data_IF_754276035880
#
_entry.id   IF_754276035880
#
_cell.length_a   1.000
_cell.length_b   1.000
_cell.length_c   1.000
_cell.angle_alpha   90.00
_cell.angle_beta   90.00
_cell.angle_gamma   90.00
#
_symmetry.space_group_name_H-M   'P 1'
#
loop_
_entity.id
_entity.type
_entity.pdbx_description
1 polymer ?
#
# COMPACT_ATOMS: atom_id res chain seq x y z
N UNK A 1 35.50 -38.95 -4.64
CA UNK A 1 34.97 -37.34 -5.00
C UNK A 1 34.06 -36.89 -6.42
N UNK A 2 32.78 -36.58 -6.19
CA UNK A 2 32.27 -36.41 -7.19
C UNK A 2 32.86 -35.83 -8.68
N UNK A 3 32.88 -36.78 -9.65
CA UNK A 3 33.72 -36.48 -10.90
C UNK A 3 32.67 -35.56 -12.15
N UNK A 4 32.35 -34.56 -11.48
CA UNK A 4 31.77 -33.14 -12.57
C UNK A 4 32.48 -31.88 -12.06
N UNK A 5 33.53 -31.93 -12.69
CA UNK A 5 34.67 -30.50 -12.70
C UNK A 5 34.90 -30.73 -14.39
N UNK A 6 34.29 -30.10 -15.04
CA UNK A 6 34.42 -30.35 -16.31
C UNK A 6 35.85 -28.99 -16.73
N UNK A 7 36.84 -30.01 -16.76
CA UNK A 7 38.42 -29.04 -17.09
C UNK A 7 38.23 -28.47 -18.25
N UNK A 8 37.23 -28.44 -19.43
CA UNK A 8 36.95 -26.82 -20.21
C UNK A 8 36.07 -25.71 -19.46
N UNK A 9 36.46 -25.42 -18.26
CA UNK A 9 35.89 -24.17 -17.45
C UNK A 9 36.64 -23.40 -18.23
N UNK A 10 36.57 -22.31 -19.11
CA UNK A 10 36.95 -21.08 -19.63
C UNK A 10 36.87 -20.30 -18.59
N UNK A 11 38.37 -19.76 -17.97
CA UNK A 11 38.41 -19.15 -17.05
C UNK A 11 37.84 -17.89 -17.35
N UNK A 12 36.58 -17.38 -17.30
CA UNK A 12 35.62 -16.06 -17.51
C UNK A 12 36.53 -15.50 -16.59
N UNK A 13 37.63 -14.81 -16.98
CA UNK A 13 38.20 -13.56 -16.68
C UNK A 13 37.15 -12.33 -16.82
N UNK A 14 36.15 -12.22 -15.97
CA UNK A 14 35.41 -11.04 -15.80
C UNK A 14 35.79 -10.16 -15.40
N UNK A 15 36.81 -8.82 -16.39
CA UNK A 15 37.14 -7.87 -16.06
C UNK A 15 36.01 -6.98 -15.85
N UNK A 16 35.87 -7.08 -14.30
CA UNK A 16 34.59 -6.22 -12.87
C UNK A 16 35.71 -4.72 -13.39
N UNK A 17 35.19 -3.86 -14.72
CA UNK A 17 35.46 -2.34 -14.09
C UNK A 17 34.69 -1.77 -13.43
N UNK A 18 34.65 -1.04 -12.83
CA UNK A 18 34.26 -0.37 -11.80
C UNK A 18 33.01 0.38 -12.27
N UNK A 19 32.02 -0.04 -12.10
CA UNK A 19 30.77 0.93 -12.65
C UNK A 19 30.70 2.41 -11.89
N UNK A 20 31.14 3.41 -12.30
CA UNK A 20 30.98 4.80 -11.60
C UNK A 20 29.31 5.11 -11.53
N UNK A 21 28.57 5.11 -10.42
CA UNK A 21 27.62 5.66 -10.79
C UNK A 21 27.39 7.01 -10.37
N UNK A 22 27.68 7.88 -11.25
CA UNK A 22 27.03 9.15 -10.96
C UNK A 22 25.75 9.73 -10.03
N UNK A 23 25.49 9.97 -8.84
CA UNK A 23 24.73 10.26 -8.26
C UNK A 23 24.43 12.36 -8.88
N UNK A 24 23.36 12.13 -9.61
CA UNK A 24 22.61 14.02 -10.12
C UNK A 24 22.41 13.98 -8.87
N UNK A 25 22.69 14.88 -8.34
CA UNK A 25 22.09 15.58 -7.36
C UNK A 25 20.62 16.22 -7.81
N UNK A 26 19.44 15.51 -8.15
CA UNK A 26 18.82 15.93 -8.38
C UNK A 26 18.09 16.51 -6.24
N UNK A 27 18.28 17.70 -6.44
CA UNK A 27 17.77 18.87 -5.05
C UNK A 27 16.97 17.98 -4.40
N UNK A 28 17.18 17.80 -2.96
CA UNK A 28 16.07 17.50 -2.33
C UNK A 28 14.87 18.06 -2.36
N UNK A 29 13.84 17.71 -2.95
CA UNK A 29 12.65 18.26 -2.74
C UNK A 29 11.95 18.08 -1.47
N UNK A 30 12.43 19.34 -0.60
CA UNK A 30 11.35 19.45 0.64
C UNK A 30 10.00 19.23 0.25
N UNK A 31 9.68 17.93 0.47
CA UNK A 31 8.14 17.24 0.37
C UNK A 31 7.90 17.20 1.33
N UNK A 32 7.13 18.07 2.14
CA UNK A 32 6.49 18.43 3.27
C UNK A 32 5.10 17.86 1.95
N UNK A 33 4.86 17.37 1.32
CA UNK A 33 3.29 17.05 0.39
C UNK A 33 2.64 15.87 1.11
N UNK A 34 2.31 15.92 2.36
CA UNK A 34 1.78 15.40 3.14
C UNK A 34 0.66 14.63 2.30
N UNK A 35 1.51 13.27 1.98
CA UNK A 35 0.73 11.80 1.08
C UNK A 35 -0.70 11.86 1.30
N UNK A 36 -1.30 12.27 0.18
CA UNK A 36 -2.68 12.55 0.37
C UNK A 36 -3.31 10.77 0.12
N UNK A 37 -2.98 10.45 1.17
CA UNK A 37 -3.92 9.01 1.59
C UNK A 37 -5.71 9.03 0.71
N UNK A 38 -5.45 8.08 -0.15
CA UNK A 38 -7.05 7.95 -0.81
C UNK A 38 -7.71 7.73 -0.16
N UNK A 39 -9.44 7.97 -0.64
CA UNK A 39 -10.30 7.80 1.01
C UNK A 39 -10.49 6.24 1.22
N UNK A 40 -10.68 5.27 0.52
CA UNK A 40 -10.68 4.05 0.64
C UNK A 40 -9.39 3.72 1.91
N UNK A 41 -8.61 4.15 1.71
CA UNK A 41 -7.62 3.49 2.48
C UNK A 41 -7.51 4.01 3.72
N UNK A 42 -7.77 5.23 3.96
CA UNK A 42 -7.78 5.87 5.04
C UNK A 42 -9.22 5.16 5.74
N UNK A 43 -9.99 5.09 5.25
CA UNK A 43 -11.19 4.21 5.70
C UNK A 43 -11.07 2.46 6.36
N UNK A 44 -10.43 1.59 5.50
CA UNK A 44 -9.43 0.49 6.23
C UNK A 44 -8.47 0.59 6.93
N UNK A 45 -8.06 1.54 7.52
CA UNK A 45 -6.91 1.84 8.05
C UNK A 45 -7.70 2.04 9.31
N UNK A 46 -8.24 3.11 9.46
CA UNK A 46 -9.31 3.59 10.05
C UNK A 46 -10.00 2.30 11.05
N UNK A 47 -10.56 1.90 10.56
CA UNK A 47 -11.39 0.36 11.15
C UNK A 47 -10.38 -0.95 11.36
N UNK A 48 -9.43 -0.24 10.81
CA UNK A 48 -8.73 -1.76 11.76
C UNK A 48 -8.28 -1.32 12.83
N UNK A 49 -7.94 0.12 12.95
CA UNK A 49 -7.37 1.36 14.01
C UNK A 49 -8.18 0.96 15.03
N UNK A 50 -9.97 0.81 15.00
CA UNK A 50 -10.94 0.77 16.12
C UNK A 50 -11.15 -0.86 16.35
N UNK A 51 -10.34 -1.77 16.00
CA UNK A 51 -10.63 -2.95 16.28
C UNK A 51 -11.93 -3.63 15.28
N UNK A 52 -12.60 -3.04 14.53
CA UNK A 52 -14.19 -3.37 13.64
C UNK A 52 -13.40 -4.19 12.86
N UNK A 53 -14.18 -5.75 12.80
CA UNK A 53 -13.72 -6.41 11.72
C UNK A 53 -14.81 -5.98 10.10
N UNK A 54 -14.53 -6.17 9.29
CA UNK A 54 -15.58 -5.64 8.10
C UNK A 54 -16.97 -5.33 8.22
N UNK A 55 -17.46 -6.93 8.75
CA UNK A 55 -18.86 -7.00 8.99
C UNK A 55 -19.51 -6.26 9.83
N UNK A 56 -19.07 -6.30 10.95
CA UNK A 56 -19.14 -5.40 12.15
C UNK A 56 -19.49 -4.02 11.83
N UNK A 57 -18.81 -3.75 11.06
CA UNK A 57 -18.69 -2.40 10.54
C UNK A 57 -19.26 -1.74 9.63
N UNK A 58 -19.78 -2.78 8.57
CA UNK A 58 -21.05 -2.93 7.49
C UNK A 58 -22.17 -2.59 8.14
N UNK A 59 -22.45 -3.41 9.55
CA UNK A 59 -23.53 -3.57 10.05
C UNK A 59 -23.89 -1.82 10.80
N UNK A 60 -22.66 -1.43 11.19
CA UNK A 60 -22.90 -0.42 12.12
C UNK A 60 -23.70 0.69 11.02
N UNK A 61 -22.42 1.03 9.85
CA UNK A 61 -22.94 2.21 8.82
C UNK A 61 -24.36 1.77 8.02
N UNK A 62 -25.08 0.88 8.48
CA UNK A 62 -25.95 -0.15 7.53
C UNK A 62 -26.07 -0.58 6.27
N UNK A 63 -24.75 -0.43 5.43
CA UNK A 63 -24.30 -1.24 4.30
C UNK A 63 -24.20 -2.90 3.90
N UNK A 64 -24.51 -3.65 2.81
CA UNK A 64 -24.18 -4.89 2.87
C UNK A 64 -22.71 -4.95 3.10
N UNK A 65 -22.37 -5.71 3.16
CA UNK A 65 -20.56 -6.14 4.17
C UNK A 65 -19.87 -6.47 2.78
N UNK A 66 -20.51 -6.75 1.05
CA UNK A 66 -19.82 -6.86 -0.02
C UNK A 66 -19.56 -5.95 -0.69
N UNK A 67 -20.86 -4.51 -0.36
CA UNK A 67 -20.74 -3.12 -0.73
C UNK A 67 -18.97 -2.62 0.05
N UNK A 68 -19.66 -2.78 1.17
CA UNK A 68 -17.90 -2.25 2.10
C UNK A 68 -16.71 -2.56 1.67
N UNK A 69 -16.72 -4.12 1.27
CA UNK A 69 -15.57 -4.60 1.22
C UNK A 69 -15.05 -4.08 -0.59
N UNK A 70 -16.46 -3.39 -1.15
CA UNK A 70 -15.85 -2.73 -2.82
C UNK A 70 -15.07 -1.26 -2.75
N UNK A 71 -16.03 -0.50 -1.29
CA UNK A 71 -15.50 0.39 -0.78
C UNK A 71 -14.06 0.96 -0.37
N UNK A 72 -13.86 -0.23 0.47
CA UNK A 72 -12.61 -0.78 0.93
C UNK A 72 -11.57 -0.51 -0.31
N UNK A 73 -11.85 -1.82 -1.35
CA UNK A 73 -11.27 -1.46 -2.62
C UNK A 73 -11.19 -0.46 -3.18
N UNK A 74 -11.80 0.49 -3.06
CA UNK A 74 -11.84 2.19 -4.11
C UNK A 74 -12.95 1.63 -5.26
N UNK A 75 -13.86 0.08 -5.12
CA UNK A 75 -14.46 0.45 -6.53
C UNK A 75 -15.81 1.34 -6.38
N UNK A 76 -16.35 1.91 -5.08
CA UNK A 76 -17.99 1.84 -4.81
C UNK A 76 -17.45 3.21 -3.35
N UNK A 77 -17.64 4.58 -4.35
CA UNK A 77 -17.43 5.74 -3.39
C UNK A 77 -18.79 5.86 -2.10
N UNK A 78 -18.29 6.27 -1.11
CA UNK A 78 -19.34 5.94 -0.11
C UNK A 78 -20.72 7.20 -0.30
N UNK A 79 -21.78 7.17 0.02
CA UNK A 79 -23.01 7.89 0.15
C UNK A 79 -22.62 8.90 1.40
N UNK A 80 -23.19 10.36 1.38
CA UNK A 80 -23.06 11.17 2.64
C UNK A 80 -23.77 10.72 3.96
N UNK A 81 -24.89 10.06 3.83
CA UNK A 81 -25.09 9.73 4.60
C UNK A 81 -24.01 8.30 5.64
N UNK A 82 -23.62 7.44 4.62
CA UNK A 82 -22.74 6.58 5.17
C UNK A 82 -21.33 7.61 5.79
N UNK A 83 -20.88 8.57 5.06
CA UNK A 83 -19.58 9.45 5.34
C UNK A 83 -19.66 9.61 6.67
N UNK A 84 -20.91 10.45 6.69
CA UNK A 84 -21.38 10.63 8.30
C UNK A 84 -21.50 9.65 9.28
N UNK A 85 -21.82 8.47 9.77
CA UNK A 85 -22.14 7.81 10.36
C UNK A 85 -20.33 6.67 10.43
N UNK A 86 -19.06 6.61 9.08
CA UNK A 86 -17.87 6.43 9.20
C UNK A 86 -17.17 7.55 9.78
N UNK A 87 -17.07 8.87 10.02
CA UNK A 87 -16.65 10.28 10.51
C UNK A 87 -17.13 9.81 12.30
N UNK A 88 -18.25 9.50 12.56
CA UNK A 88 -18.79 9.30 13.60
C UNK A 88 -18.02 8.20 14.69
N UNK A 89 -18.21 7.15 13.87
CA UNK A 89 -17.22 6.01 14.25
C UNK A 89 -16.19 5.22 14.41
N UNK A 90 -15.66 6.13 13.36
CA UNK A 90 -14.04 5.62 12.93
C UNK A 90 -13.41 7.07 13.76
N UNK A 91 -13.87 8.34 14.05
CA UNK A 91 -13.27 9.79 14.43
C UNK A 91 -12.44 9.93 13.54
N UNK A 92 -12.54 10.25 11.96
CA UNK A 92 -12.05 10.67 10.91
C UNK A 92 -12.67 11.72 10.04
N UNK A 93 -11.49 12.15 9.76
CA UNK A 93 -11.52 13.85 8.65
C UNK A 93 -11.42 13.17 7.19
N UNK A 94 -11.83 12.75 6.23
CA UNK A 94 -12.73 12.63 5.44
C UNK A 94 -13.03 13.51 4.40
#
# INVERSE_FOLDING_TARGET
MPSYWDENFEDFNQDWEPVIIKKSDKNESNQNESFVMPVHRKISNARSNNNYTVHEFAQLIHMKVNDYIKLENGKIEPNSQQLAKIRKYLGIKI
#
